data_IF_989006283403
#
_entry.id   IF_989006283403
#
_cell.length_a   1.000
_cell.length_b   1.000
_cell.length_c   1.000
_cell.angle_alpha   90.00
_cell.angle_beta   90.00
_cell.angle_gamma   90.00
#
_symmetry.space_group_name_H-M   'P 1'
#
loop_
_entity.id
_entity.type
_entity.pdbx_description
1 polymer ?
#
# COMPACT_ATOMS: atom_id res chain seq x y z
N UNK A 1 23.67 21.55 2.92
CA UNK A 1 22.46 20.56 2.31
C UNK A 1 23.08 19.75 1.83
N UNK A 2 22.62 18.56 1.91
CA UNK A 2 23.04 17.26 0.98
C UNK A 2 22.21 17.43 -0.76
N UNK A 3 23.13 17.27 -1.50
CA UNK A 3 22.49 17.22 -2.61
C UNK A 3 21.41 15.64 -2.82
N UNK A 4 20.58 15.59 -3.45
CA UNK A 4 19.99 14.67 -3.39
C UNK A 4 19.95 13.98 -5.00
N UNK A 5 20.94 12.34 -5.03
CA UNK A 5 20.49 12.04 -6.68
C UNK A 5 19.29 11.25 -6.50
N UNK A 6 18.52 11.16 -8.19
CA UNK A 6 17.42 10.67 -8.37
C UNK A 6 17.29 10.09 -9.60
N UNK A 7 18.27 10.24 -10.71
CA UNK A 7 19.16 9.78 -11.70
C UNK A 7 17.55 9.70 -12.62
N UNK A 8 17.16 8.73 -13.49
CA UNK A 8 15.65 8.98 -14.28
C UNK A 8 14.54 8.37 -13.22
N UNK A 9 14.67 7.96 -11.64
CA UNK A 9 13.63 7.61 -11.11
C UNK A 9 12.52 8.76 -10.50
N UNK A 10 11.06 8.42 -11.02
CA UNK A 10 9.87 8.82 -10.47
C UNK A 10 10.29 9.25 -9.18
N UNK A 11 9.73 10.70 -8.87
CA UNK A 11 9.51 11.12 -7.37
C UNK A 11 8.29 11.62 -7.41
N UNK A 12 7.87 11.01 -6.20
CA UNK A 12 6.14 11.24 -5.70
C UNK A 12 6.37 12.34 -4.41
N UNK A 13 5.35 13.35 -4.53
CA UNK A 13 5.15 14.21 -3.54
C UNK A 13 4.08 13.95 -2.26
N UNK A 14 4.64 12.90 -1.86
CA UNK A 14 3.65 12.17 -0.69
C UNK A 14 4.01 12.23 0.52
N UNK A 15 4.89 13.43 0.65
CA UNK A 15 5.62 14.05 2.27
C UNK A 15 6.15 14.87 1.47
N UNK A 16 6.77 15.91 2.36
CA UNK A 16 7.36 16.95 2.31
C UNK A 16 8.74 17.05 2.17
N UNK A 17 9.34 15.62 1.90
CA UNK A 17 10.90 15.34 1.49
C UNK A 17 11.23 16.68 -0.01
N UNK A 18 9.98 17.10 -0.46
CA UNK A 18 10.77 17.90 -1.90
C UNK A 18 10.10 19.45 -1.68
N UNK A 19 9.46 19.46 -0.21
CA UNK A 19 9.66 21.10 -0.57
C UNK A 19 10.26 21.50 0.57
N UNK A 20 11.17 22.69 0.11
CA UNK A 20 12.34 23.38 0.77
C UNK A 20 11.70 24.95 1.04
N UNK A 21 11.02 25.50 0.16
CA UNK A 21 9.89 26.39 0.46
C UNK A 21 8.99 26.47 -0.40
N UNK A 22 7.91 26.82 -0.07
CA UNK A 22 6.46 27.17 -0.28
C UNK A 22 5.82 27.87 -0.17
N UNK A 23 4.94 28.76 -0.81
CA UNK A 23 3.92 29.65 -0.91
C UNK A 23 2.93 29.52 -1.42
N UNK A 24 1.53 29.58 -0.72
CA UNK A 24 0.25 29.61 -1.62
C UNK A 24 0.06 28.01 -1.95
N UNK A 25 1.10 27.07 -1.70
CA UNK A 25 0.63 25.03 -2.31
C UNK A 25 0.52 24.85 -1.03
N UNK A 26 -0.19 23.62 -0.44
CA UNK A 26 -0.01 22.75 -0.14
C UNK A 26 -0.54 21.10 -0.74
N UNK A 27 0.60 20.43 0.69
CA UNK A 27 -0.13 18.63 0.57
C UNK A 27 -1.40 18.62 -0.15
N UNK A 28 -1.67 17.65 -0.67
CA UNK A 28 -3.33 17.05 -0.17
C UNK A 28 -3.64 15.80 -0.73
N UNK A 29 -4.05 15.06 0.47
CA UNK A 29 -4.39 13.78 0.19
C UNK A 29 -5.53 13.36 -0.84
N UNK A 30 -5.61 12.59 -1.59
CA UNK A 30 -6.80 12.52 -2.26
C UNK A 30 -7.53 11.35 -2.39
N UNK A 31 -8.69 11.15 -1.47
CA UNK A 31 -9.28 9.98 -1.49
C UNK A 31 -9.74 9.41 -2.81
N UNK A 32 -9.56 7.81 -2.81
CA UNK A 32 -9.81 6.86 -3.86
C UNK A 32 -11.28 6.66 -4.17
N UNK A 33 -11.88 6.39 -5.23
CA UNK A 33 -12.77 6.31 -5.71
C UNK A 33 -13.33 4.71 -5.18
N UNK A 34 -14.86 4.65 -4.74
CA UNK A 34 -15.24 3.80 -4.36
C UNK A 34 -15.66 2.82 -5.75
N UNK A 35 -15.76 1.66 -6.21
CA UNK A 35 -15.81 0.90 -7.21
C UNK A 35 -16.64 -0.10 -7.51
N UNK A 36 -16.86 -1.06 -7.99
CA UNK A 36 -17.53 -2.45 -8.04
C UNK A 36 -17.31 -3.65 -6.98
N UNK A 37 -17.75 -4.21 -6.23
CA UNK A 37 -17.30 -5.17 -5.56
C UNK A 37 -16.58 -6.27 -6.45
N UNK A 38 -15.50 -7.04 -6.35
CA UNK A 38 -14.87 -7.42 -6.93
C UNK A 38 -14.94 -9.24 -6.73
N UNK A 39 -14.93 -9.66 -4.92
CA UNK A 39 -15.04 -11.04 -4.41
C UNK A 39 -16.08 -11.08 -3.34
N UNK A 40 -16.45 -11.64 -3.87
CA UNK A 40 -17.68 -11.87 -2.70
C UNK A 40 -18.06 -13.52 -2.14
N UNK A 41 -18.52 -13.73 -0.54
CA UNK A 41 -18.66 -15.08 -0.83
C UNK A 41 -19.73 -16.05 -1.71
N UNK A 42 -19.28 -17.00 -2.42
CA UNK A 42 -19.82 -17.77 -3.61
C UNK A 42 -20.15 -19.11 -3.03
N UNK A 43 -19.22 -19.90 -2.25
CA UNK A 43 -19.37 -21.40 -1.76
C UNK A 43 -19.23 -21.57 -0.19
N UNK A 44 -19.30 -22.77 -0.08
CA UNK A 44 -19.43 -23.08 1.33
C UNK A 44 -18.48 -22.66 2.71
N UNK A 45 -17.06 -23.03 1.59
CA UNK A 45 -15.83 -22.73 2.68
C UNK A 45 -15.90 -20.90 2.56
N UNK A 46 -16.81 -20.61 2.17
CA UNK A 46 -16.57 -19.15 2.02
C UNK A 46 -17.77 -18.53 2.99
N UNK A 47 -18.50 -19.19 3.56
CA UNK A 47 -19.73 -18.36 4.54
C UNK A 47 -19.74 -17.84 5.57
N UNK A 48 -18.18 -18.43 5.86
CA UNK A 48 -18.19 -17.24 7.42
C UNK A 48 -17.42 -15.70 6.81
N UNK A 49 -17.32 -15.56 6.00
CA UNK A 49 -16.81 -14.54 4.95
C UNK A 49 -15.35 -14.28 4.65
N UNK A 50 -14.81 -13.78 3.67
CA UNK A 50 -13.28 -13.35 3.15
C UNK A 50 -12.85 -12.19 3.63
N UNK A 51 -11.47 -12.21 3.64
CA UNK A 51 -10.63 -11.17 4.07
C UNK A 51 -9.44 -11.10 3.58
N UNK A 52 -8.21 -10.00 4.13
CA UNK A 52 -7.03 -10.66 3.84
C UNK A 52 -6.38 -11.03 2.33
N UNK A 53 -6.93 -10.36 1.65
CA UNK A 53 -6.81 -10.43 0.11
C UNK A 53 -5.02 -10.01 0.02
N UNK A 54 -4.26 -10.75 -1.09
CA UNK A 54 -3.09 -10.49 -1.50
C UNK A 54 -3.49 -10.21 -2.73
N UNK A 55 -3.17 -9.31 -3.57
CA UNK A 55 -3.10 -9.27 -4.77
C UNK A 55 -1.92 -8.74 -5.52
N UNK A 56 -1.53 -9.56 -6.52
CA UNK A 56 -0.25 -9.11 -7.36
C UNK A 56 -0.53 -9.19 -8.79
N UNK A 57 0.28 -8.35 -9.10
CA UNK A 57 0.36 -8.84 -11.13
C UNK A 57 1.43 -9.10 -10.84
N UNK A 58 1.76 -10.76 -11.74
CA UNK A 58 2.45 -11.47 -12.23
C UNK A 58 2.37 -11.72 -13.76
N UNK A 59 3.07 -11.52 -14.49
CA UNK A 59 3.03 -11.21 -16.17
C UNK A 59 1.45 -10.32 -16.13
N UNK A 60 0.97 -11.45 -17.28
CA UNK A 60 -0.03 -11.19 -17.81
C UNK A 60 -1.25 -10.76 -16.88
N UNK A 61 -1.20 -11.67 -16.04
CA UNK A 61 -2.20 -11.97 -14.90
C UNK A 61 -1.51 -11.44 -13.61
N UNK A 62 -3.25 -10.98 -12.88
CA UNK A 62 -2.83 -10.79 -10.80
C UNK A 62 -3.77 -12.03 -10.74
N UNK A 63 -2.75 -12.25 -9.52
CA UNK A 63 -3.06 -13.57 -8.83
C UNK A 63 -3.47 -12.98 -7.61
N UNK A 64 -4.64 -13.28 -7.04
CA UNK A 64 -5.10 -13.44 -5.63
C UNK A 64 -5.28 -14.15 -4.77
N UNK A 65 -4.56 -14.17 -3.34
CA UNK A 65 -5.18 -14.71 -2.35
C UNK A 65 -5.62 -14.69 -1.40
N UNK A 66 -6.62 -14.98 -0.45
CA UNK A 66 -7.27 -14.20 0.30
C UNK A 66 -7.80 -15.94 1.49
N UNK A 67 -8.15 -15.20 2.26
CA UNK A 67 -8.64 -16.00 3.94
C UNK A 67 -10.15 -15.59 3.45
N UNK A 68 -10.71 -17.32 3.31
CA UNK A 68 -11.54 -17.89 3.36
C UNK A 68 -12.29 -18.32 4.66
N UNK A 69 -13.29 -18.30 5.25
CA UNK A 69 -13.72 -18.78 6.59
C UNK A 69 -15.40 -19.76 6.50
N UNK A 70 -14.71 -21.10 6.60
CA UNK A 70 -16.10 -22.26 7.01
C UNK A 70 -16.19 -22.16 7.81
N UNK A 71 -18.28 -22.13 8.19
CA UNK A 71 -19.33 -22.23 9.25
C UNK A 71 -19.19 -23.59 9.44
N UNK A 72 -18.08 -24.35 9.47
CA UNK A 72 -18.05 -25.89 10.09
C UNK A 72 -18.53 -25.93 11.71
N UNK A 73 -19.19 -26.55 12.42
CA UNK A 73 -20.03 -26.59 13.28
C UNK A 73 -18.95 -27.02 14.75
N UNK A 74 -17.92 -27.48 14.88
CA UNK A 74 -16.84 -28.07 16.15
C UNK A 74 -15.53 -27.75 15.86
N UNK A 75 -14.85 -26.39 15.07
CA UNK A 75 -13.73 -25.66 15.97
C UNK A 75 -14.19 -24.28 15.77
N UNK A 76 -13.62 -23.67 16.90
CA UNK A 76 -12.94 -22.37 17.12
C UNK A 76 -12.02 -22.22 15.56
N UNK A 77 -12.58 -21.38 14.73
CA UNK A 77 -11.59 -20.54 13.32
C UNK A 77 -10.51 -21.54 12.69
N UNK A 78 -11.09 -22.34 12.03
CA UNK A 78 -10.37 -22.91 11.16
C UNK A 78 -10.52 -21.77 9.80
N UNK A 79 -9.86 -21.11 9.64
CA UNK A 79 -9.69 -20.21 8.27
C UNK A 79 -9.04 -20.48 7.35
N UNK A 80 -9.39 -20.81 6.06
CA UNK A 80 -8.17 -21.57 4.80
C UNK A 80 -7.88 -20.49 3.96
N UNK A 81 -6.49 -20.71 3.19
CA UNK A 81 -5.95 -19.76 1.92
C UNK A 81 -6.93 -20.38 0.84
N UNK A 82 -7.11 -19.32 -0.06
CA UNK A 82 -8.48 -19.44 -1.44
C UNK A 82 -7.40 -18.65 -2.20
N UNK A 83 -7.49 -18.99 -3.94
CA UNK A 83 -6.62 -18.79 -4.78
C UNK A 83 -7.72 -17.85 -5.76
N UNK A 84 -7.74 -16.56 -6.63
CA UNK A 84 -8.36 -16.30 -6.98
C UNK A 84 -7.42 -15.73 -8.58
N UNK A 85 -7.80 -15.33 -9.47
CA UNK A 85 -7.01 -14.70 -10.67
C UNK A 85 -8.01 -13.35 -11.46
N UNK A 86 -7.60 -12.75 -11.51
CA UNK A 86 -8.05 -11.74 -12.88
C UNK A 86 -6.75 -10.80 -13.89
N UNK A 87 -6.98 -10.70 -14.81
CA UNK A 87 -6.57 -10.02 -16.45
C UNK A 87 -6.56 -8.61 -16.11
N UNK A 88 -7.54 -8.20 -15.81
CA UNK A 88 -7.48 -6.44 -15.23
C UNK A 88 -7.95 -6.37 -14.26
N UNK A 89 -7.95 -7.01 -12.96
CA UNK A 89 -8.29 -6.20 -11.37
C UNK A 89 -9.41 -6.32 -11.31
N UNK A 90 -10.30 -6.09 -11.89
CA UNK A 90 -11.70 -5.73 -11.71
C UNK A 90 -12.56 -7.04 -11.67
N UNK A 91 -12.89 -7.91 -13.06
CA UNK A 91 -13.48 -9.52 -13.18
C UNK A 91 -12.65 -10.51 -12.26
N UNK A 92 -12.59 -11.04 -11.50
CA UNK A 92 -11.99 -11.99 -10.72
C UNK A 92 -13.03 -13.67 -10.49
N UNK A 93 -12.04 -14.12 -11.55
CA UNK A 93 -12.62 -15.50 -11.26
C UNK A 93 -11.80 -16.82 -10.10
N UNK A 94 -12.51 -17.63 -9.12
CA UNK A 94 -12.13 -18.39 -8.65
C UNK A 94 -12.18 -19.90 -8.77
N UNK A 95 -11.00 -20.06 -9.85
CA UNK A 95 -10.71 -21.32 -10.59
C UNK A 95 -10.70 -22.68 -9.23
N UNK A 96 -11.14 -23.58 -10.03
CA UNK A 96 -11.12 -25.29 -9.22
C UNK A 96 -9.84 -25.47 -9.34
N UNK A 97 -9.59 -26.55 -8.79
CA UNK A 97 -7.79 -26.34 -8.63
C UNK A 97 -7.37 -27.56 -8.33
N UNK A 98 -8.22 -28.83 -7.51
CA UNK A 98 -8.27 -30.27 -7.68
C UNK A 98 -7.28 -30.60 -6.40
N UNK A 99 -6.74 -29.36 -5.67
CA UNK A 99 -6.30 -29.89 -4.59
C UNK A 99 -6.19 -30.24 -3.17
N UNK A 100 -6.90 -29.44 -2.98
CA UNK A 100 -7.58 -29.72 -1.43
C UNK A 100 -9.00 -30.29 -1.23
N UNK A 101 -9.11 -31.45 -0.43
CA UNK A 101 -10.49 -31.83 0.00
C UNK A 101 -11.09 -31.30 0.76
N UNK A 102 -12.48 -30.89 0.18
CA UNK A 102 -13.07 -30.29 1.17
C UNK A 102 -14.96 -30.38 1.19
N UNK A 103 -14.90 -30.99 2.48
CA UNK A 103 -16.41 -31.73 2.38
C UNK A 103 -16.66 -32.78 1.51
N UNK A 104 -16.03 -33.73 1.12
CA UNK A 104 -15.70 -34.97 -0.09
C UNK A 104 -15.75 -34.30 -1.49
N UNK A 105 -14.96 -33.39 -1.37
CA UNK A 105 -15.00 -32.75 -3.28
C UNK A 105 -13.67 -31.94 -2.90
N UNK A 106 -13.14 -32.25 -4.12
CA UNK A 106 -11.69 -31.24 -4.34
C UNK A 106 -11.81 -30.33 -5.32
N UNK A 107 -12.93 -29.91 -6.03
CA UNK A 107 -13.59 -28.88 -6.79
C UNK A 107 -13.74 -28.03 -6.21
N UNK A 108 -12.59 -26.94 -5.42
CA UNK A 108 -12.76 -25.85 -5.01
C UNK A 108 -11.18 -24.78 -5.36
N UNK A 109 -11.06 -23.86 -5.01
CA UNK A 109 -9.92 -23.01 -4.77
C UNK A 109 -8.93 -22.76 -3.69
N UNK A 110 -9.06 -23.88 -2.77
CA UNK A 110 -8.63 -23.81 -1.54
C UNK A 110 -7.01 -24.48 -2.05
N UNK A 111 -6.27 -23.52 -1.55
CA UNK A 111 -4.52 -23.72 -1.50
C UNK A 111 -3.73 -24.06 -0.32
N UNK A 112 -4.51 -23.61 0.54
CA UNK A 112 -3.71 -23.66 2.41
C UNK A 112 -4.70 -24.11 2.84
N UNK A 113 -4.79 -24.57 3.89
CA UNK A 113 -5.40 -25.22 5.38
C UNK A 113 -5.09 -25.23 6.73
N UNK A 114 -3.75 -25.68 6.39
CA UNK A 114 -3.12 -25.64 7.91
C UNK A 114 -1.53 -25.87 7.64
N UNK A 115 -0.53 -25.74 9.02
CA UNK A 115 -0.50 -24.99 10.13
C UNK A 115 -1.30 -23.53 9.46
N UNK A 116 -1.67 -22.89 10.69
CA UNK A 116 -1.74 -21.70 10.51
C UNK A 116 -2.62 -20.77 9.58
N UNK A 117 -3.19 -19.53 9.95
CA UNK A 117 -3.99 -18.88 9.25
C UNK A 117 -3.55 -17.40 8.92
N UNK A 118 -4.07 -16.20 8.50
CA UNK A 118 -3.68 -14.98 7.91
C UNK A 118 -2.67 -14.90 7.12
N UNK A 119 -2.75 -16.59 5.97
CA UNK A 119 -1.55 -16.27 5.21
C UNK A 119 -1.50 -14.74 4.31
N UNK A 120 0.25 -14.17 3.82
CA UNK A 120 0.09 -13.18 3.02
C UNK A 120 1.48 -13.79 2.46
N UNK A 121 1.27 -14.17 0.94
CA UNK A 121 2.07 -14.57 0.07
C UNK A 121 2.81 -13.21 -0.69
N UNK A 122 4.09 -13.72 -1.44
CA UNK A 122 4.53 -12.78 -2.42
C UNK A 122 5.01 -13.46 -3.27
N UNK A 123 5.69 -12.81 -4.79
CA UNK A 123 6.50 -13.23 -5.41
C UNK A 123 7.48 -12.37 -5.31
N UNK A 124 9.08 -14.06 -4.88
CA UNK A 124 10.35 -13.31 -4.50
C UNK A 124 10.88 -13.19 -5.65
N UNK A 125 11.12 -11.71 -5.51
CA UNK A 125 11.73 -10.74 -6.63
C UNK A 125 13.74 -11.16 -6.41
N UNK A 126 14.04 -11.61 -5.40
CA UNK A 126 15.40 -12.07 -4.75
C UNK A 126 15.60 -12.25 -6.15
N UNK A 127 17.16 -11.95 -6.68
CA UNK A 127 17.67 -12.65 -7.93
C UNK A 127 18.36 -13.84 -7.64
N UNK A 128 18.59 -14.45 -6.66
CA UNK A 128 19.34 -15.24 -6.00
C UNK A 128 18.57 -16.49 -5.72
N UNK A 129 16.61 -15.90 -5.90
CA UNK A 129 15.83 -17.05 -5.51
C UNK A 129 15.48 -18.24 -6.42
N UNK A 130 15.63 -18.99 -5.65
CA UNK A 130 15.48 -20.75 -5.53
C UNK A 130 14.02 -20.84 -6.46
N UNK A 131 13.97 -21.38 -7.61
CA UNK A 131 12.83 -21.82 -8.99
C UNK A 131 11.73 -22.48 -8.19
N UNK A 132 12.02 -23.76 -6.96
CA UNK A 132 10.70 -23.71 -6.26
C UNK A 132 10.32 -23.12 -5.33
N UNK A 133 10.95 -21.81 -5.02
CA UNK A 133 10.25 -20.94 -4.27
C UNK A 133 10.63 -19.46 -4.67
N UNK A 134 9.80 -19.52 -6.12
CA UNK A 134 9.25 -18.06 -6.95
C UNK A 134 8.10 -17.23 -6.12
N UNK A 135 7.73 -18.39 -5.39
CA UNK A 135 6.96 -17.46 -4.10
C UNK A 135 7.45 -18.04 -3.25
N UNK A 136 7.22 -17.10 -1.23
CA UNK A 136 7.42 -17.00 -0.65
C UNK A 136 5.92 -16.83 0.40
N UNK A 137 5.90 -16.97 1.89
CA UNK A 137 4.85 -16.15 2.53
C UNK A 137 4.89 -16.71 3.89
N UNK A 138 4.44 -15.69 4.57
CA UNK A 138 4.50 -15.88 5.93
C UNK A 138 2.96 -16.31 6.08
N UNK A 139 3.07 -17.14 7.31
CA UNK A 139 1.35 -17.54 7.86
C UNK A 139 2.02 -17.40 9.59
N UNK A 140 0.36 -17.04 9.81
CA UNK A 140 0.29 -17.15 11.74
C UNK A 140 -0.11 -18.29 12.05
N UNK A 141 0.61 -19.11 12.72
CA UNK A 141 0.31 -20.57 13.32
C UNK A 141 0.46 -19.59 15.35
N UNK A 142 -0.99 -19.83 15.67
CA UNK A 142 -1.15 -19.45 16.79
C UNK A 142 -0.75 -18.03 17.47
N UNK A 143 0.33 -18.36 17.77
CA UNK A 143 1.28 -16.58 18.64
C UNK A 143 2.68 -16.71 17.79
N UNK A 144 3.06 -17.66 16.52
CA UNK A 144 4.09 -17.85 15.79
C UNK A 144 3.71 -17.44 14.23
N UNK A 145 5.08 -17.16 14.27
CA UNK A 145 4.99 -17.33 12.64
C UNK A 145 5.72 -18.14 11.70
N UNK A 146 5.25 -18.92 10.80
CA UNK A 146 5.81 -19.63 9.72
C UNK A 146 6.38 -19.13 8.56
N UNK A 147 7.08 -20.03 7.93
CA UNK A 147 7.24 -19.56 6.59
C UNK A 147 6.74 -20.75 5.49
N UNK A 148 6.07 -20.53 4.41
CA UNK A 148 5.72 -21.18 3.03
C UNK A 148 6.89 -21.01 2.17
N UNK A 149 6.81 -21.68 0.80
CA UNK A 149 7.11 -21.51 0.09
C UNK A 149 6.31 -22.33 -1.48
N UNK A 150 6.23 -21.79 -2.68
CA UNK A 150 5.63 -22.48 -3.67
C UNK A 150 6.67 -21.82 -4.84
N UNK A 151 6.69 -23.03 -6.03
CA UNK A 151 7.18 -23.20 -7.41
C UNK A 151 5.86 -22.00 -7.93
N UNK A 152 4.52 -22.30 -7.88
CA UNK A 152 3.49 -21.57 -8.78
C UNK A 152 2.88 -20.94 -8.20
N UNK A 153 2.85 -20.45 -7.08
CA UNK A 153 2.15 -19.98 -5.91
C UNK A 153 0.80 -20.37 -5.96
N UNK A 154 0.82 -22.08 -6.34
CA UNK A 154 -0.93 -22.64 -5.95
C UNK A 154 -0.05 -23.80 -4.65
N UNK A 155 0.58 -24.59 -5.07
CA UNK A 155 1.60 -25.41 -4.10
C UNK A 155 2.15 -25.09 -3.10
N UNK A 156 1.34 -25.23 -1.53
CA UNK A 156 2.31 -24.61 -1.18
C UNK A 156 2.96 -25.61 -0.30
N UNK A 157 4.49 -25.49 0.51
CA UNK A 157 5.23 -26.02 1.37
C UNK A 157 5.52 -25.79 2.74
N UNK A 158 5.34 -25.69 3.97
CA UNK A 158 6.72 -25.40 4.70
C UNK A 158 7.57 -25.10 4.74
N UNK A 159 8.34 -24.30 4.41
CA UNK A 159 9.86 -24.22 4.51
C UNK A 159 10.72 -24.93 5.62
N UNK A 160 10.30 -24.72 6.83
CA UNK A 160 10.99 -25.50 7.95
C UNK A 160 9.69 -25.91 8.66
N UNK A 161 9.99 -26.92 9.92
CA UNK A 161 8.66 -26.50 10.80
C UNK A 161 8.70 -25.61 11.70
N UNK A 162 10.22 -25.47 12.26
CA UNK A 162 10.67 -24.11 13.17
C UNK A 162 10.26 -22.80 13.00
N UNK A 163 9.52 -22.13 13.74
CA UNK A 163 8.89 -20.51 13.55
C UNK A 163 10.04 -19.91 13.21
N UNK A 164 9.90 -18.66 12.57
CA UNK A 164 10.48 -17.62 11.72
C UNK A 164 10.69 -16.44 12.81
N UNK A 165 9.75 -16.47 13.32
CA UNK A 165 9.00 -15.23 14.55
C UNK A 165 8.34 -15.54 15.39
N UNK A 166 8.35 -15.41 16.64
CA UNK A 166 7.83 -15.89 18.40
C UNK A 166 7.75 -14.62 18.83
N UNK A 167 8.08 -13.53 18.57
CA UNK A 167 7.73 -12.33 19.51
C UNK A 167 6.53 -11.59 19.05
N UNK A 168 5.41 -12.50 19.34
CA UNK A 168 3.53 -11.85 19.01
C UNK A 168 3.62 -10.47 20.02
N UNK A 169 2.17 -9.67 20.06
CA UNK A 169 1.14 -10.28 18.90
C UNK A 169 1.29 -10.43 17.20
N UNK A 170 0.96 -11.19 16.61
CA UNK A 170 0.51 -11.90 15.22
C UNK A 170 -0.43 -11.41 14.96
N UNK A 171 -1.63 -11.36 15.47
CA UNK A 171 -3.24 -11.48 15.37
C UNK A 171 -3.82 -10.67 14.46
N UNK A 172 -3.09 -10.45 13.15
CA UNK A 172 -3.30 -9.60 11.84
C UNK A 172 -3.24 -10.44 10.57
N UNK A 173 -3.06 -9.71 9.22
CA UNK A 173 -2.31 -10.00 8.25
C UNK A 173 -0.69 -9.55 8.60
N UNK A 174 0.07 -10.33 8.46
CA UNK A 174 1.09 -10.16 8.63
C UNK A 174 2.00 -9.58 7.62
N UNK A 175 2.79 -8.94 6.79
CA UNK A 175 3.48 -9.02 5.59
C UNK A 175 5.12 -9.22 5.44
N UNK A 176 5.64 -10.18 4.34
CA UNK A 176 6.43 -9.96 4.00
C UNK A 176 6.85 -9.21 2.61
N UNK A 177 8.28 -9.41 2.02
CA UNK A 177 8.52 -9.36 1.07
C UNK A 177 9.66 -9.26 0.42
N UNK A 178 10.84 -9.22 -0.33
CA UNK A 178 11.71 -9.21 -0.56
C UNK A 178 12.09 -7.25 -1.38
N UNK A 179 13.02 -6.34 -0.66
CA UNK A 179 12.83 -5.22 -0.53
C UNK A 179 14.05 -5.12 -2.07
N UNK A 180 13.12 -5.03 -3.02
CA UNK A 180 14.41 -4.56 -4.38
C UNK A 180 15.23 -3.27 -4.12
N UNK A 181 15.28 -2.48 -3.49
CA UNK A 181 15.72 -1.27 -2.77
C UNK A 181 16.99 -1.56 -2.33
N UNK A 182 16.95 -2.47 -1.17
CA UNK A 182 17.31 -2.54 -0.08
C UNK A 182 18.24 -3.62 -0.44
N UNK A 183 17.99 -4.82 -1.02
CA UNK A 183 18.54 -5.98 -1.37
C UNK A 183 18.51 -6.99 0.07
N UNK A 184 17.46 -6.83 0.73
CA UNK A 184 17.01 -7.63 1.88
C UNK A 184 15.19 -8.41 2.00
N UNK A 185 15.36 -8.90 2.62
CA UNK A 185 13.74 -9.48 2.98
C UNK A 185 13.18 -8.09 4.48
N UNK A 186 11.80 -8.18 3.99
CA UNK A 186 11.20 -7.13 5.54
C UNK A 186 9.93 -7.77 5.49
N UNK A 187 9.65 -7.53 6.80
CA UNK A 187 8.43 -7.84 7.37
C UNK A 187 7.99 -6.69 8.08
N UNK A 188 6.25 -6.45 8.21
CA UNK A 188 5.64 -5.69 8.24
C UNK A 188 4.85 -6.29 9.60
N UNK A 189 4.78 -6.66 10.85
CA UNK A 189 4.24 -7.55 11.81
C UNK A 189 2.98 -6.58 12.90
N UNK A 190 2.37 -7.30 12.95
CA UNK A 190 1.31 -6.33 14.53
C UNK A 190 2.17 -6.70 15.65
N UNK A 191 2.38 -5.41 16.44
CA UNK A 191 2.77 -5.12 17.79
C UNK A 191 2.22 -4.04 18.49
N UNK A 192 2.59 -3.69 19.97
CA UNK A 192 2.27 -3.09 20.46
C UNK A 192 3.11 -2.30 20.77
N UNK A 193 2.63 -0.63 21.29
CA UNK A 193 3.49 0.15 21.56
C UNK A 193 2.84 1.13 22.17
N UNK A 194 3.79 2.65 22.30
CA UNK A 194 2.71 3.77 23.96
C UNK A 194 2.48 3.20 25.05
N UNK A 195 1.74 4.04 25.54
CA UNK A 195 1.62 4.05 26.77
C UNK A 195 -0.50 3.89 26.31
N UNK A 196 -1.16 3.08 26.82
CA UNK A 196 -2.73 2.51 26.47
C UNK A 196 -3.37 2.92 27.82
N UNK A 197 -5.01 3.23 27.55
CA UNK A 197 -5.75 2.85 28.37
C UNK A 197 -6.39 1.41 28.24
N UNK A 198 -6.07 1.21 26.97
CA UNK A 198 -6.83 -0.17 26.55
C UNK A 198 -6.50 -1.43 27.44
N UNK A 199 -7.10 -2.49 27.38
CA UNK A 199 -6.64 -3.76 27.63
C UNK A 199 -6.19 -4.37 26.56
N UNK A 200 -5.69 -4.12 25.70
CA UNK A 200 -4.64 -4.62 24.42
C UNK A 200 -2.72 -4.20 25.25
N UNK A 201 -2.73 -4.92 26.15
CA UNK A 201 -1.24 -5.09 26.46
C UNK A 201 -0.66 -3.66 27.06
N UNK A 202 -1.51 -3.07 27.68
CA UNK A 202 -1.32 -1.74 28.22
C UNK A 202 -0.81 -0.18 27.26
N UNK A 203 -0.64 -1.11 26.15
CA UNK A 203 -0.53 -0.02 25.15
C UNK A 203 -1.54 0.40 23.69
N UNK A 204 -1.35 0.67 22.77
CA UNK A 204 -1.78 0.17 21.47
C UNK A 204 -1.46 -0.62 20.17
N UNK A 205 -2.75 -0.97 19.68
CA UNK A 205 -2.29 -1.82 18.25
C UNK A 205 -1.22 -1.07 17.28
N UNK A 206 -0.23 -1.61 17.02
CA UNK A 206 1.22 -0.89 16.39
C UNK A 206 1.51 -1.86 15.22
N UNK A 207 2.63 -1.54 14.22
CA UNK A 207 3.04 -1.92 13.35
C UNK A 207 4.92 -1.99 13.93
N UNK A 208 5.26 -3.13 13.98
CA UNK A 208 7.00 -3.67 13.77
C UNK A 208 7.12 -4.47 12.65
N UNK A 209 8.89 -3.68 12.24
CA UNK A 209 9.50 -4.27 11.43
C UNK A 209 10.62 -4.97 11.80
N UNK A 210 11.05 -6.07 11.03
CA UNK A 210 11.84 -6.63 11.08
C UNK A 210 12.65 -7.02 9.53
N UNK A 211 13.91 -8.03 9.63
CA UNK A 211 14.39 -7.90 8.35
C UNK A 211 15.55 -8.92 8.37
N UNK A 212 15.70 -9.47 6.95
CA UNK A 212 16.39 -11.01 6.99
C UNK A 212 17.42 -10.51 5.69
N UNK A 213 18.04 -11.78 5.24
CA UNK A 213 19.03 -12.08 4.66
C UNK A 213 18.51 -13.24 3.55
N UNK A 214 17.63 -13.80 4.27
CA UNK A 214 17.73 -14.95 3.40
C UNK A 214 16.20 -15.88 4.08
N UNK A 215 15.28 -14.55 4.34
CA UNK A 215 13.73 -15.05 4.92
C UNK A 215 13.69 -15.33 5.74
N UNK A 216 14.51 -16.68 6.63
CA UNK A 216 14.59 -17.38 7.80
C UNK A 216 15.14 -17.06 9.27
N UNK A 217 15.41 -16.10 9.27
CA UNK A 217 15.98 -15.75 10.35
C UNK A 217 16.26 -14.50 10.18
N UNK A 218 15.28 -13.97 11.33
CA UNK A 218 14.89 -12.49 11.29
C UNK A 218 15.51 -11.56 12.21
N UNK A 219 15.72 -10.55 11.91
CA UNK A 219 16.23 -9.54 12.82
C UNK A 219 15.31 -9.21 14.34
N UNK A 220 15.71 -8.76 15.49
CA UNK A 220 14.26 -8.16 16.82
C UNK A 220 13.61 -7.18 15.52
N UNK A 221 12.16 -7.77 16.12
CA UNK A 221 11.11 -7.11 15.52
C UNK A 221 11.04 -5.45 16.57
N UNK A 222 11.02 -4.24 15.30
CA UNK A 222 11.12 -2.63 15.90
C UNK A 222 9.85 -2.33 15.80
N UNK A 223 9.46 -0.84 16.80
CA UNK A 223 8.28 -0.32 16.00
C UNK A 223 9.05 0.60 14.77
N UNK A 224 7.31 0.51 14.09
CA UNK A 224 7.79 1.86 13.18
C UNK A 224 7.78 2.92 13.52
N UNK A 225 8.35 4.03 13.13
CA UNK A 225 8.14 5.45 13.89
C UNK A 225 7.35 6.40 13.09
N UNK A 226 6.56 7.13 13.89
CA UNK A 226 6.08 7.93 13.26
C UNK A 226 5.80 9.48 13.64
N UNK A 227 7.42 9.87 14.02
CA UNK A 227 7.59 11.17 14.79
C UNK A 227 6.57 11.62 15.54
N UNK A 228 6.00 12.68 15.42
CA UNK A 228 4.86 13.46 16.74
C UNK A 228 3.61 13.00 16.75
N UNK A 229 3.57 12.14 15.51
CA UNK A 229 1.96 11.71 14.96
C UNK A 229 1.42 10.74 16.35
N UNK A 230 0.12 10.79 16.90
CA UNK A 230 -0.48 9.92 18.39
C UNK A 230 -0.70 8.62 18.10
N UNK A 231 -0.22 7.87 19.10
CA UNK A 231 -0.20 6.23 18.85
C UNK A 231 -2.35 6.08 18.88
N UNK A 232 -1.78 5.44 18.27
CA UNK A 232 -3.32 5.18 17.63
C UNK A 232 -3.47 3.57 17.25
N UNK A 233 -4.70 2.88 17.28
CA UNK A 233 -4.82 1.55 16.99
C UNK A 233 -4.72 1.33 15.43
N UNK A 234 -3.68 1.03 15.13
CA UNK A 234 -3.41 0.72 13.50
C UNK A 234 -3.61 -0.93 13.50
N UNK A 235 -4.37 -1.39 13.07
CA UNK A 235 -4.63 -2.95 12.78
C UNK A 235 -4.18 -3.71 11.71
N UNK A 236 -4.27 -3.68 10.90
CA UNK A 236 -3.49 -4.06 9.57
C UNK A 236 -2.49 -2.80 9.15
N UNK A 237 -1.80 -3.21 8.02
CA UNK A 237 -0.72 -2.39 7.19
C UNK A 237 -0.56 -2.53 6.26
N UNK A 238 -1.05 -3.27 5.50
CA UNK A 238 -1.01 -3.17 4.18
C UNK A 238 -0.09 -2.68 3.00
N UNK A 239 1.33 -2.78 3.74
CA UNK A 239 2.73 -2.09 3.70
C UNK A 239 2.76 -2.93 2.02
N UNK A 240 3.67 -2.19 1.33
CA UNK A 240 3.71 -1.94 -0.17
C UNK A 240 5.04 -1.17 -0.34
N UNK A 241 5.74 -2.15 -1.28
CA UNK A 241 7.31 -1.16 -1.89
C UNK A 241 5.99 -0.50 -3.73
N UNK A 242 6.40 0.47 -3.45
CA UNK A 242 5.50 1.49 -4.66
C UNK A 242 6.44 1.06 -6.27
N UNK A 243 6.22 0.10 -6.72
CA UNK A 243 6.82 0.06 -8.50
C UNK A 243 7.42 0.76 -8.93
N UNK A 244 6.28 2.20 -9.15
CA UNK A 244 6.36 3.11 -10.32
C UNK A 244 7.88 4.28 -9.45
N UNK A 245 7.60 4.33 -8.11
CA UNK A 245 8.85 5.04 -7.85
C UNK A 245 9.92 3.84 -6.70
N UNK A 246 10.78 3.44 -7.33
CA UNK A 246 11.90 2.79 -6.59
C UNK A 246 12.56 3.46 -4.92
N UNK A 247 12.24 2.30 -4.08
CA UNK A 247 12.74 3.63 -2.39
C UNK A 247 11.56 3.69 -1.68
N UNK A 248 10.51 4.10 -2.73
CA UNK A 248 8.66 4.07 -1.79
C UNK A 248 8.39 3.26 -1.06
N UNK A 249 8.09 3.70 0.51
CA UNK A 249 6.77 2.42 0.67
C UNK A 249 5.55 3.35 1.03
N UNK A 250 4.58 2.28 0.87
CA UNK A 250 3.29 3.24 1.00
C UNK A 250 2.85 2.18 2.00
N UNK A 251 1.47 2.46 3.07
CA UNK A 251 1.21 2.32 3.98
C UNK A 251 -0.43 2.45 4.19
N UNK A 252 -1.35 1.63 4.13
CA UNK A 252 -2.56 1.74 4.52
C UNK A 252 -3.13 1.25 5.49
N UNK A 253 -2.77 1.05 6.92
CA UNK A 253 -3.45 0.99 8.06
C UNK A 253 -4.74 0.72 8.22
N UNK A 254 -5.31 0.11 8.93
CA UNK A 254 -6.62 -0.38 9.44
C UNK A 254 -6.89 0.66 10.66
N UNK A 255 -6.98 1.53 10.71
CA UNK A 255 -7.19 2.07 12.19
C UNK A 255 -8.25 2.15 12.49
N UNK A 256 -8.80 2.11 14.14
CA UNK A 256 -9.69 1.09 14.76
C UNK A 256 -9.86 2.09 16.06
N UNK A 257 -10.88 2.32 16.09
CA UNK A 257 -11.26 3.54 17.47
C UNK A 257 -12.43 2.60 18.03
N UNK A 258 -11.84 1.93 19.11
CA UNK A 258 -13.08 1.37 19.99
C UNK A 258 -13.81 1.92 20.71
N UNK A 259 -14.06 3.36 21.09
CA UNK A 259 -14.80 3.91 21.36
C UNK A 259 -16.07 4.10 21.21
N UNK A 260 -16.68 3.62 19.69
CA UNK A 260 -17.40 3.95 19.24
C UNK A 260 -18.60 2.58 18.94
N UNK A 261 -19.75 3.05 19.07
CA UNK A 261 -20.83 2.00 18.54
C UNK A 261 -21.92 2.45 18.40
N UNK A 262 -22.04 3.18 17.05
CA UNK A 262 -22.78 3.66 16.24
C UNK A 262 -24.42 2.43 15.99
N UNK A 263 -24.26 1.64 15.94
CA UNK A 263 -25.63 0.49 16.35
C UNK A 263 -25.53 0.32 17.57
N UNK A 264 -26.44 0.38 18.80
CA UNK A 264 -26.42 -0.08 19.96
C UNK A 264 -26.30 -1.41 20.04
N UNK A 265 -27.04 -1.89 19.16
CA UNK A 265 -27.23 -3.51 19.01
C UNK A 265 -26.59 -4.18 18.13
N UNK A 266 -25.33 -3.87 17.92
CA UNK A 266 -24.27 -4.84 17.25
C UNK A 266 -23.67 -5.39 18.40
N UNK A 267 -23.50 -7.22 18.24
CA UNK A 267 -23.20 -7.88 19.09
C UNK A 267 -21.79 -8.67 19.12
N UNK A 268 -21.24 -8.21 18.01
CA UNK A 268 -19.94 -8.83 17.70
C UNK A 268 -19.14 -7.73 18.60
N UNK A 269 -18.14 -7.01 18.78
CA UNK A 269 -17.28 -6.12 19.18
C UNK A 269 -18.00 -4.66 19.01
N UNK A 270 -17.47 -3.75 19.87
CA UNK A 270 -17.37 -2.69 19.84
C UNK A 270 -16.47 -1.69 19.10
N UNK A 271 -16.33 -0.09 18.41
CA UNK A 271 -15.32 0.17 17.97
C UNK A 271 -15.50 0.19 16.26
N UNK A 272 -14.75 1.12 15.15
CA UNK A 272 -15.33 1.76 13.70
C UNK A 272 -14.09 1.30 12.87
N UNK A 273 -14.21 1.15 11.86
CA UNK A 273 -12.10 1.45 11.35
C UNK A 273 -12.46 2.02 10.11
N UNK A 274 -11.69 3.01 10.16
CA UNK A 274 -11.26 3.71 8.78
C UNK A 274 -9.58 3.55 8.24
N UNK A 275 -9.84 3.80 7.21
CA UNK A 275 -7.69 3.37 6.30
C UNK A 275 -7.01 5.27 6.34
N UNK A 276 -5.89 4.53 6.68
CA UNK A 276 -5.01 5.58 7.10
C UNK A 276 -3.67 5.51 6.06
N UNK A 277 -3.15 6.64 5.33
CA UNK A 277 -2.30 6.53 3.92
C UNK A 277 -0.95 7.06 4.93
N UNK A 278 -0.07 6.09 4.63
CA UNK A 278 1.16 6.34 5.39
C UNK A 278 2.40 6.77 4.32
N UNK A 279 3.79 7.52 3.81
CA UNK A 279 4.91 7.02 3.07
C UNK A 279 6.12 6.61 3.74
N UNK A 280 7.18 6.13 3.18
CA UNK A 280 7.92 5.97 3.98
C UNK A 280 9.12 6.23 2.19
N UNK A 281 10.46 6.45 3.05
CA UNK A 281 11.51 6.56 1.90
C UNK A 281 12.98 5.43 2.59
N UNK A 282 12.76 5.21 4.10
CA UNK A 282 13.37 4.24 4.64
C UNK A 282 12.73 2.79 4.77
N UNK A 283 11.36 2.69 4.88
CA UNK A 283 10.85 1.47 5.42
C UNK A 283 10.58 1.55 6.88
N UNK A 284 11.01 1.99 7.58
CA UNK A 284 11.06 2.67 9.03
C UNK A 284 10.30 3.54 9.98
N UNK A 285 10.46 4.95 9.36
CA UNK A 285 10.33 6.15 9.76
C UNK A 285 9.27 6.68 8.80
N UNK A 286 7.67 6.22 8.82
CA UNK A 286 6.84 6.74 8.23
C UNK A 286 6.12 8.26 8.38
N UNK A 287 6.13 8.66 7.51
CA UNK A 287 5.22 10.21 7.49
C UNK A 287 4.16 9.55 7.47
N UNK A 288 3.26 10.73 8.44
CA UNK A 288 1.86 10.46 9.10
C UNK A 288 1.36 11.84 9.27
N UNK A 289 1.40 12.68 8.29
CA UNK A 289 1.40 14.35 7.88
C UNK A 289 -0.33 14.38 7.59
N UNK A 290 -0.96 13.18 6.97
CA UNK A 290 -1.90 13.23 6.88
C UNK A 290 -2.91 12.28 7.74
N UNK A 291 -3.33 13.20 8.75
CA UNK A 291 -4.43 12.23 9.66
C UNK A 291 -5.74 11.78 9.47
N UNK A 292 -6.14 12.80 8.59
CA UNK A 292 -7.69 12.13 7.98
C UNK A 292 -7.48 10.50 7.61
N UNK A 293 -8.55 9.99 7.42
CA UNK A 293 -8.98 8.79 6.62
C UNK A 293 -8.78 9.29 5.54
N UNK A 294 -7.69 7.81 4.26
CA UNK A 294 -7.58 7.98 3.31
C UNK A 294 -8.33 7.18 2.88
N UNK A 295 -9.46 6.41 3.38
CA UNK A 295 -11.04 5.95 2.89
C UNK A 295 -11.67 5.71 3.90
N UNK A 296 -12.62 6.19 4.11
CA UNK A 296 -13.99 6.64 4.99
C UNK A 296 -14.80 5.04 4.80
N UNK A 297 -15.60 4.74 6.10
CA UNK A 297 -16.45 3.94 5.98
C UNK A 297 -17.78 4.02 4.67
N UNK A 298 -17.63 5.23 4.27
CA UNK A 298 -18.95 5.99 3.49
C UNK A 298 -20.31 6.33 4.04
N UNK A 299 -20.98 6.41 3.04
CA UNK A 299 -22.94 6.13 3.84
C UNK A 299 -23.46 4.90 3.75
N UNK A 300 -22.60 3.52 3.87
CA UNK A 300 -22.90 2.41 3.32
C UNK A 300 -23.03 2.36 5.02
N UNK A 301 -24.34 2.10 5.56
CA UNK A 301 -24.27 2.20 7.57
C UNK A 301 -23.59 0.56 7.68
N UNK A 302 -23.54 -0.10 6.87
CA UNK A 302 -22.98 -1.52 7.31
C UNK A 302 -21.63 -1.96 7.49
N UNK A 303 -20.97 -0.52 7.32
CA UNK A 303 -19.85 -0.54 7.18
C UNK A 303 -19.41 0.29 8.88
N UNK A 304 -20.47 0.91 9.23
CA UNK A 304 -20.07 1.50 10.25
C UNK A 304 -20.10 0.52 11.96
N UNK A 305 -19.64 -0.23 11.75
CA UNK A 305 -18.83 -0.84 12.66
C UNK A 305 -17.97 -1.74 13.28
N UNK A 306 -17.06 -2.50 14.48
CA UNK A 306 -16.31 -3.19 14.49
C UNK A 306 -15.78 -3.72 13.28
N UNK A 307 -14.35 -3.43 12.62
CA UNK A 307 -13.76 -3.76 11.48
C UNK A 307 -14.56 -4.00 10.38
N UNK A 308 -15.28 -2.70 10.54
CA UNK A 308 -16.32 -2.96 9.30
C UNK A 308 -15.64 -2.60 7.75
N UNK A 309 -14.40 -2.02 7.56
CA UNK A 309 -13.83 -1.66 6.36
C UNK A 309 -11.81 -2.33 6.91
N UNK A 310 -11.62 -2.93 6.06
CA UNK A 310 -9.84 -3.13 5.94
C UNK A 310 -9.76 -3.02 4.49
N UNK A 311 -8.35 -2.16 4.12
CA UNK A 311 -7.56 -2.63 3.06
C UNK A 311 -6.99 -3.82 3.03
N UNK A 312 -6.61 -4.16 2.00
CA UNK A 312 -6.30 -5.47 1.36
C UNK A 312 -5.07 -5.00 0.96
N UNK A 313 -3.93 -6.07 0.94
CA UNK A 313 -2.72 -6.01 0.10
C UNK A 313 -2.54 -5.78 -1.52
N UNK A 314 -2.24 -5.03 -1.86
CA UNK A 314 -1.57 -4.45 -3.28
C UNK A 314 -2.34 -3.34 -3.92
N UNK A 315 -1.63 -2.67 -4.55
CA UNK A 315 -1.82 -1.26 -5.55
C UNK A 315 -1.27 -1.69 -6.95
N UNK A 316 -2.58 -1.93 -7.40
CA UNK A 316 -2.13 -2.59 -9.38
C UNK A 316 -2.31 -1.51 -10.12
N UNK A 317 -2.08 -1.38 -11.55
CA UNK A 317 -2.08 -0.52 -12.66
C UNK A 317 -3.42 -1.16 -12.86
N UNK A 318 -4.68 -1.12 -13.32
CA UNK A 318 -5.83 -1.79 -13.70
C UNK A 318 -6.48 -1.40 -14.74
N UNK A 319 -5.82 -0.17 -15.25
CA UNK A 319 -6.54 1.06 -16.24
C UNK A 319 -5.58 2.03 -17.12
N UNK A 320 -5.56 2.31 -18.24
CA UNK A 320 -5.44 3.08 -18.62
C UNK A 320 -5.48 4.98 -17.57
N UNK A 321 -4.13 4.93 -16.84
CA UNK A 321 -4.09 6.07 -15.86
C UNK A 321 -4.85 5.83 -14.39
N UNK A 322 -5.34 4.52 -14.33
CA UNK A 322 -6.04 4.27 -13.15
C UNK A 322 -5.38 3.19 -12.42
N UNK A 323 -4.98 3.46 -11.04
CA UNK A 323 -4.40 2.35 -10.33
C UNK A 323 -5.84 1.35 -9.41
N UNK A 324 -5.73 0.43 -8.88
CA UNK A 324 -6.93 -0.03 -8.12
C UNK A 324 -5.85 -0.52 -6.30
N UNK A 325 -6.89 -0.63 -5.51
CA UNK A 325 -6.88 -0.93 -4.23
C UNK A 325 -7.88 -2.02 -4.04
N UNK A 326 -8.04 -2.43 -2.85
CA UNK A 326 -8.59 -3.36 -2.69
C UNK A 326 -9.18 -3.59 -0.97
N UNK A 327 -10.33 -3.20 -0.93
CA UNK A 327 -10.50 -3.61 0.77
C UNK A 327 -11.84 -3.93 0.82
N UNK A 328 -11.96 -4.68 2.04
CA UNK A 328 -13.28 -5.47 2.50
C UNK A 328 -14.12 -4.78 3.49
N UNK A 329 -15.28 -5.01 2.86
CA UNK A 329 -16.38 -4.46 3.48
C UNK A 329 -17.34 -5.29 4.04
N UNK A 330 -18.21 -4.54 5.18
CA UNK A 330 -19.19 -5.44 5.89
C UNK A 330 -18.76 -7.01 6.78
N UNK A 331 -17.82 -6.46 7.25
CA UNK A 331 -16.91 -7.49 8.00
C UNK A 331 -18.50 -8.11 9.57
N UNK A 332 -18.35 -9.45 9.58
CA UNK A 332 -19.33 -10.48 10.10
C UNK A 332 -20.84 -10.27 9.47
N UNK A 333 -21.23 -9.99 8.54
CA UNK A 333 -21.96 -9.97 7.88
C UNK A 333 -22.17 -10.56 6.77
N UNK A 334 -23.66 -11.35 6.37
CA UNK A 334 -23.51 -12.08 5.13
C UNK A 334 -23.22 -11.23 4.06
N UNK A 335 -23.49 -9.93 3.74
CA UNK A 335 -23.38 -9.16 2.95
C UNK A 335 -21.49 -8.84 2.70
N UNK A 336 -20.72 -9.37 3.70
CA UNK A 336 -19.81 -9.64 3.46
C UNK A 336 -18.64 -10.16 1.73
N UNK A 337 -17.86 -8.65 1.51
CA UNK A 337 -17.42 -8.51 0.33
C UNK A 337 -15.44 -7.71 0.01
N UNK A 338 -15.16 -7.97 -0.68
CA UNK A 338 -13.55 -7.30 -1.22
C UNK A 338 -14.35 -6.34 -1.99
N UNK A 339 -14.13 -5.02 -2.06
CA UNK A 339 -14.75 -3.68 -3.47
C UNK A 339 -13.12 -3.38 -3.19
N UNK A 340 -13.42 -2.43 -5.24
CA UNK A 340 -12.21 -2.15 -5.62
C UNK A 340 -12.64 -0.81 -5.23
N UNK A 341 -11.40 0.05 -5.31
CA UNK A 341 -11.82 1.29 -4.69
C UNK A 341 -10.54 2.12 -6.28
N UNK A 342 -10.80 2.69 -7.03
CA UNK A 342 -9.94 3.41 -8.12
C UNK A 342 -9.56 4.68 -7.85
N UNK A 343 -8.09 5.06 -8.18
CA UNK A 343 -7.07 5.88 -7.99
C UNK A 343 -6.61 6.65 -8.94
N UNK A 344 -6.13 8.01 -9.52
CA UNK A 344 -5.35 8.28 -10.77
C UNK A 344 -4.23 7.69 -10.56
N UNK A 345 -3.50 7.16 -11.42
CA UNK A 345 -1.69 6.61 -11.47
C UNK A 345 -0.97 7.94 -10.86
N UNK A 346 -0.13 7.41 -9.32
CA UNK A 346 0.56 8.23 -8.37
C UNK A 346 0.20 9.12 -7.63
N UNK A 347 -1.27 9.00 -8.31
CA UNK A 347 -2.10 10.31 -7.77
C UNK A 347 -2.62 10.24 -5.58
N UNK A 348 -1.75 9.73 -5.06
CA UNK A 348 -2.42 9.38 -3.84
C UNK A 348 -2.19 10.84 -3.10
N UNK A 349 -1.02 11.50 -3.30
CA UNK A 349 -0.69 13.31 -2.81
C UNK A 349 -0.41 13.90 -3.82
N UNK A 350 -0.82 15.01 -3.88
CA UNK A 350 -0.67 15.96 -5.18
C UNK A 350 0.33 17.58 -3.92
N UNK A 351 1.08 18.37 -4.64
CA UNK A 351 1.05 19.41 -4.05
C UNK A 351 0.40 20.41 -5.03
N UNK A 352 -0.97 20.73 -4.33
CA UNK A 352 -2.01 22.00 -4.46
C UNK A 352 -1.58 22.95 -4.91
N UNK A 353 -2.32 23.97 -5.64
CA UNK A 353 -2.55 25.57 -5.60
C UNK A 353 -3.83 25.70 -6.23
N UNK A 354 -4.81 26.99 -5.08
CA UNK A 354 -5.96 27.06 -5.82
C UNK A 354 -6.10 28.16 -7.03
N UNK A 355 -6.96 28.74 -7.33
CA UNK A 355 -6.87 30.08 -8.26
C UNK A 355 -6.56 30.99 -8.05
N UNK A 356 -5.63 30.90 -7.02
CA UNK A 356 -5.08 32.87 -6.61
C UNK A 356 -3.47 32.42 -6.92
N UNK A 357 -3.20 30.97 -7.30
CA UNK A 357 -1.97 30.56 -7.95
C UNK A 357 -0.70 30.40 -6.20
N UNK A 358 0.16 29.75 -6.24
CA UNK A 358 0.80 29.30 -5.49
C UNK A 358 2.52 29.11 -6.00
N UNK A 359 3.59 28.32 -5.27
CA UNK A 359 5.02 27.75 -5.91
C UNK A 359 5.75 27.23 -4.36
N UNK A 360 6.44 26.13 -5.02
CA UNK A 360 7.50 25.75 -4.23
C UNK A 360 8.97 25.28 -4.90
N UNK A 361 9.91 25.30 -4.05
CA UNK A 361 11.38 24.85 -4.27
C UNK A 361 12.11 23.53 -3.78
N UNK A 362 12.01 22.89 -4.56
CA UNK A 362 13.03 21.74 -4.21
C UNK A 362 13.80 22.05 -2.96
N UNK A 363 14.91 21.07 -2.50
CA UNK A 363 16.05 20.39 -1.96
C UNK A 363 16.46 20.61 -3.18
N UNK A 364 17.98 21.24 -2.83
CA UNK A 364 19.12 20.37 -4.48
C UNK A 364 19.08 19.27 -4.76
N UNK A 365 18.99 19.06 -5.84
CA UNK A 365 19.58 17.36 -6.48
C UNK A 365 19.94 17.28 -7.73
N UNK A 366 20.43 15.91 -7.67
CA UNK A 366 20.96 15.62 -9.30
C UNK A 366 20.17 14.50 -9.94
N UNK A 367 20.54 14.74 -11.32
CA UNK A 367 19.09 13.93 -12.01
C UNK A 367 20.31 13.47 -13.79
N UNK A 368 19.86 12.29 -14.13
CA UNK A 368 19.94 11.60 -15.59
C UNK A 368 18.91 12.37 -16.72
N UNK A 369 18.96 12.03 -17.50
CA UNK A 369 18.29 11.96 -18.64
C UNK A 369 18.37 13.86 -19.49
N UNK A 370 17.14 13.91 -19.85
CA UNK A 370 17.19 15.39 -21.04
C UNK A 370 16.14 16.18 -20.94
N UNK A 371 14.99 15.14 -20.89
CA UNK A 371 13.52 16.11 -20.33
C UNK A 371 12.84 15.63 -19.19
N UNK A 372 11.88 16.73 -18.64
CA UNK A 372 11.33 16.98 -17.56
C UNK A 372 9.94 16.00 -17.45
N UNK A 373 9.48 15.43 -17.30
CA UNK A 373 7.92 14.64 -16.70
C UNK A 373 7.28 15.05 -16.04
N UNK A 374 6.00 15.70 -15.84
CA UNK A 374 5.23 15.34 -14.49
C UNK A 374 4.10 14.98 -14.80
N UNK A 375 3.70 14.60 -13.17
CA UNK A 375 2.08 14.02 -13.90
C UNK A 375 1.55 14.94 -12.58
N UNK A 376 0.48 15.26 -13.85
CA UNK A 376 -0.53 16.48 -13.27
C UNK A 376 -2.00 16.96 -13.73
N UNK A 377 -2.52 17.79 -13.13
CA UNK A 377 -4.10 18.40 -13.50
C UNK A 377 -4.17 19.56 -13.38
N UNK A 378 -4.67 20.50 -14.11
CA UNK A 378 -5.47 21.48 -13.94
C UNK A 378 -6.94 21.66 -14.19
N UNK A 379 -7.19 22.96 -13.91
CA UNK A 379 -8.71 23.24 -14.98
C UNK A 379 -7.89 24.01 -15.99
N UNK A 380 -9.29 24.41 -16.39
CA UNK A 380 -8.80 25.41 -17.92
C UNK A 380 -8.52 26.96 -17.48
N UNK A 381 -8.56 27.06 -16.44
CA UNK A 381 -7.53 28.22 -16.57
C UNK A 381 -6.38 28.28 -15.12
N UNK A 382 -6.12 27.05 -14.92
CA UNK A 382 -4.79 27.06 -14.19
C UNK A 382 -4.07 26.38 -15.32
N UNK A 383 -2.67 26.62 -14.66
CA UNK A 383 -1.53 26.45 -14.92
C UNK A 383 0.13 25.62 -13.88
N UNK A 384 0.24 25.04 -14.98
CA UNK A 384 1.95 24.45 -13.90
C UNK A 384 2.74 24.81 -14.91
N UNK A 385 4.08 26.08 -14.32
CA UNK A 385 5.25 26.38 -14.86
C UNK A 385 6.86 25.43 -14.00
N UNK A 386 7.70 25.59 -14.79
CA UNK A 386 8.75 24.87 -14.25
C UNK A 386 10.03 25.76 -14.50
N UNK A 387 10.73 26.47 -13.36
CA UNK A 387 12.12 27.18 -13.66
C UNK A 387 12.74 25.52 -12.98
N UNK A 388 14.09 25.79 -13.75
CA UNK A 388 15.13 24.79 -13.10
C UNK A 388 16.15 26.30 -12.65
N UNK A 389 16.94 26.17 -11.64
CA UNK A 389 17.85 26.96 -11.34
C UNK A 389 18.84 26.30 -10.43
N UNK A 390 20.00 27.33 -10.65
CA UNK A 390 21.15 26.68 -10.30
C UNK A 390 21.41 26.75 -8.30
N UNK A 391 21.85 25.97 -7.69
CA UNK A 391 22.34 26.27 -6.21
C UNK A 391 22.08 27.77 -5.54
N UNK A 392 22.88 28.93 -6.36
CA UNK A 392 22.37 30.32 -6.03
C UNK A 392 20.70 30.85 -6.50
N UNK A 393 20.09 30.04 -7.15
CA UNK A 393 18.98 30.53 -7.46
C UNK A 393 18.55 31.53 -8.65
N UNK A 394 20.26 31.21 -9.36
CA UNK A 394 19.52 31.85 -10.49
C UNK A 394 19.27 30.74 -11.55
N UNK A 395 17.83 31.13 -12.14
CA UNK A 395 17.08 30.45 -13.52
C UNK A 395 17.89 30.42 -14.67
N UNK A 396 17.84 29.13 -14.71
CA UNK A 396 18.81 28.22 -16.17
C UNK A 396 17.96 28.10 -16.93
N UNK A 397 16.77 27.47 -16.88
CA UNK A 397 15.53 27.15 -17.85
C UNK A 397 14.26 27.83 -16.89
N UNK A 398 13.20 27.49 -18.32
CA UNK A 398 12.10 28.90 -18.01
C UNK A 398 11.09 27.73 -18.98
N UNK A 399 10.27 27.25 -18.51
CA UNK A 399 9.11 26.56 -18.92
C UNK A 399 7.84 27.40 -19.25
N UNK A 400 7.18 26.62 -20.98
CA UNK A 400 6.26 27.36 -21.02
C UNK A 400 5.52 26.84 -20.03
N UNK A 401 3.57 27.63 -20.46
CA UNK A 401 2.82 27.29 -19.46
C UNK A 401 2.31 25.90 -19.94
N UNK A 402 2.15 24.77 -19.00
CA UNK A 402 1.40 23.51 -19.23
C UNK A 402 -0.25 23.57 -18.54
N UNK A 403 -1.18 23.46 -19.23
CA UNK A 403 -2.65 22.89 -18.53
C UNK A 403 -2.77 21.61 -19.32
N UNK A 404 -3.82 21.38 -18.85
CA UNK A 404 -4.39 19.68 -19.15
C UNK A 404 -4.63 18.35 -17.84
N UNK A 405 -4.61 17.44 -18.33
CA UNK A 405 -4.74 16.30 -17.10
C UNK A 405 -4.08 15.18 -17.77
N UNK A 406 -2.56 15.25 -17.06
CA UNK A 406 -1.36 14.24 -17.65
C UNK A 406 -1.02 13.69 -16.99
N UNK A 407 -0.77 12.14 -17.12
CA UNK A 407 0.41 11.26 -16.20
C UNK A 407 1.69 11.09 -16.30
N UNK A 408 2.05 11.53 -17.38
CA UNK A 408 3.77 11.49 -18.09
C UNK A 408 3.84 12.73 -19.02
N UNK A 409 3.40 13.91 -18.77
CA UNK A 409 3.45 15.15 -19.40
C UNK A 409 5.10 15.84 -19.88
N UNK A 410 5.22 15.57 -20.37
CA UNK A 410 6.89 16.75 -21.24
C UNK A 410 7.12 18.03 -20.72
N UNK A 411 7.69 18.55 -20.35
CA UNK A 411 7.72 19.44 -20.06
C UNK A 411 8.35 20.47 -21.32
N UNK A 412 7.84 21.83 -22.05
CA UNK A 412 8.47 22.41 -22.96
C UNK A 412 9.03 23.58 -22.73
N UNK A 413 10.59 23.85 -22.86
CA UNK A 413 11.39 25.05 -22.48
C UNK A 413 11.05 26.14 -23.14
N UNK A 414 10.74 27.42 -22.60
CA UNK A 414 10.65 28.32 -23.47
C UNK A 414 12.28 29.13 -23.61
N UNK A 415 12.81 29.24 -22.30
CA UNK A 415 14.38 29.62 -22.58
C UNK A 415 15.33 28.52 -21.33
N UNK A 416 16.62 28.57 -22.19
CA UNK A 416 17.34 27.30 -22.39
C UNK A 416 17.28 26.22 -22.65
N UNK A 417 18.50 24.88 -21.88
CA UNK A 417 18.41 23.62 -22.35
C UNK A 417 18.59 22.62 -21.20
N UNK A 418 17.16 22.02 -20.73
CA UNK A 418 17.81 21.26 -19.64
C UNK A 418 19.01 20.25 -19.14
N UNK A 419 19.18 20.21 -20.68
CA UNK A 419 20.48 18.39 -20.80
C UNK A 419 21.64 18.79 -20.80
N UNK A 420 22.18 20.32 -20.77
CA UNK A 420 23.22 20.50 -20.36
C UNK A 420 23.83 20.74 -19.08
N UNK A 421 22.48 20.27 -18.24
CA UNK A 421 22.58 20.37 -16.54
C UNK A 421 22.23 19.15 -15.98
N UNK A 422 22.50 18.03 -16.61
CA UNK A 422 22.54 16.75 -15.97
C UNK A 422 23.69 16.03 -14.99
N UNK A 423 23.43 15.52 -14.09
CA UNK A 423 24.32 15.43 -13.33
C UNK A 423 24.48 16.53 -12.53
N UNK A 424 24.55 17.68 -12.47
CA UNK A 424 24.62 18.88 -12.02
C UNK A 424 23.62 19.33 -11.13
N UNK A 425 23.97 20.31 -9.67
CA UNK A 425 23.26 20.17 -8.48
C UNK A 425 22.26 21.07 -9.07
N UNK A 426 20.72 21.10 -9.38
CA UNK A 426 19.93 22.06 -9.43
C UNK A 426 18.87 22.01 -8.79
N UNK A 427 17.60 23.11 -8.61
CA UNK A 427 16.85 23.42 -7.74
C UNK A 427 15.43 23.04 -9.01
N UNK A 428 14.41 22.67 -8.70
CA UNK A 428 12.97 23.02 -9.71
C UNK A 428 12.48 23.66 -8.59
N UNK A 429 11.59 25.02 -9.61
CA UNK A 429 10.88 26.15 -8.73
C UNK A 429 9.55 25.75 -9.44
N UNK A 430 8.25 25.31 -9.12
CA UNK A 430 7.30 24.50 -9.80
C UNK A 430 6.16 25.84 -9.28
N UNK A 431 5.79 26.79 -10.35
CA UNK A 431 4.52 27.48 -10.32
C UNK A 431 3.09 27.11 -10.61
N UNK A 432 2.22 26.71 -9.54
CA UNK A 432 0.91 26.21 -9.92
C UNK A 432 -0.17 27.48 -10.04
N UNK A 433 -0.75 26.69 -10.61
CA UNK A 433 -2.51 28.15 -10.45
C UNK A 433 -3.65 26.98 -10.54
N UNK A 434 -4.54 26.60 -9.76
CA UNK A 434 -5.45 25.54 -9.83
C UNK A 434 -5.11 24.84 -10.46
N UNK A 435 -4.45 24.34 -10.31
CA UNK A 435 -3.65 22.78 -10.47
C UNK A 435 -3.23 22.02 -9.31
N UNK A 436 -2.96 20.55 -9.55
CA UNK A 436 -2.42 19.19 -8.84
C UNK A 436 -1.38 18.68 -9.39
N UNK A 437 0.00 18.76 -8.62
CA UNK A 437 1.12 18.55 -8.99
C UNK A 437 1.36 16.92 -8.44
N UNK A 438 1.56 15.71 -8.70
CA UNK A 438 1.63 14.59 -7.85
C UNK A 438 3.18 14.23 -8.05
N UNK A 439 3.63 13.79 -9.37
CA UNK A 439 4.79 13.33 -9.07
C UNK A 439 5.69 13.76 -10.81
N UNK A 440 7.23 14.12 -10.61
CA UNK A 440 8.15 14.21 -11.58
C UNK A 440 8.93 13.11 -11.60
N UNK A 441 9.79 13.07 -13.05
CA UNK A 441 10.73 12.51 -13.65
C UNK A 441 11.88 12.82 -14.41
N UNK A 442 12.67 12.48 -14.31
CA UNK A 442 14.05 13.02 -15.72
C UNK A 442 13.78 11.72 -16.86
N UNK A 443 13.29 12.06 -18.08
CA UNK A 443 13.60 11.00 -19.03
C UNK A 443 14.83 10.88 -19.83
#
# INVERSE_FOLDING_TARGET
>A
MTTRVIGTDRQLLVDDWWIAEARGVAPVLHAPERREVVLAPEHPWEEGGLSYLTAIRDGAKIRGWYRADPLLQDSDFKSITCYAESDDGIHWTKPELDLVEFQGSTRNNIVWTEPGINFAPFKDNNPDCAEDQRYKGIIRDRRQVLALSSPDGISWQLIRDAPILTDHPFDSHNLAFWDDWRGEYVAYCRGVAGQGTSDFFAGVRWIRRATSQNFLDWSPLVSIECGAAPWEHLYTNSCIQYRRAPGIYLMFPSRFVHERTPDPNWTYDTGVSDIVFMSSRDGLNFDRSFMEAFIRPGLDFDNWHDRGIYCEVGVLETGDGEMSLYGMEHCHLPTQRIRRYALRTDGFVSVRAGYAGGEFITPPLTFAGSELELNYSTSAVGSVQVAVQDCAGQVICRSDEHYGDEIAGSVRWAEGALAEWAGRAVRLRFALKDADLYAFKFN
#
